data_IF_618255652254
#
_entry.id   IF_618255652254
#
_cell.length_a   1.000
_cell.length_b   1.000
_cell.length_c   1.000
_cell.angle_alpha   90.00
_cell.angle_beta   90.00
_cell.angle_gamma   90.00
#
_symmetry.space_group_name_H-M   'P 1'
#
loop_
_entity.id
_entity.type
_entity.pdbx_description
1 polymer ?
#
# COMPACT_ATOMS: atom_id res chain seq x y z
N UNK A 1 27.22 -6.35 10.30
CA UNK A 1 26.00 -6.49 11.07
C UNK A 1 25.06 -5.74 10.46
N UNK A 2 23.55 -6.19 9.61
CA UNK A 2 22.55 -6.02 9.41
C UNK A 2 21.57 -6.40 11.25
N UNK A 3 21.60 -5.02 11.50
CA UNK A 3 20.50 -4.66 12.49
C UNK A 3 19.09 -4.96 12.28
N UNK A 4 18.73 -6.25 12.66
CA UNK A 4 17.34 -6.82 12.68
C UNK A 4 16.46 -5.67 13.62
N UNK A 5 15.50 -4.18 12.88
CA UNK A 5 14.77 -3.75 13.71
C UNK A 5 13.55 -4.75 14.22
N UNK A 6 13.29 -4.74 15.44
CA UNK A 6 12.73 -6.09 15.67
C UNK A 6 11.20 -5.27 16.02
N UNK A 7 11.05 -4.16 15.93
CA UNK A 7 9.78 -3.49 16.63
C UNK A 7 8.81 -3.53 15.45
N UNK A 8 7.34 -4.00 16.11
CA UNK A 8 6.30 -3.56 14.91
C UNK A 8 6.12 -2.33 15.15
N UNK A 9 5.97 -1.25 13.53
CA UNK A 9 5.92 -0.23 13.14
C UNK A 9 4.31 0.37 13.18
N UNK A 10 4.06 1.44 13.81
CA UNK A 10 2.76 1.88 13.84
C UNK A 10 2.77 2.36 12.69
N UNK A 11 1.77 3.14 11.97
CA UNK A 11 1.37 3.69 10.57
C UNK A 11 2.44 5.31 10.60
N UNK A 12 2.18 5.87 11.62
CA UNK A 12 3.30 7.13 11.86
C UNK A 12 4.19 6.73 11.88
N UNK A 13 4.86 5.67 12.33
CA UNK A 13 6.60 5.30 12.52
C UNK A 13 7.07 5.45 10.64
N UNK A 14 5.65 4.20 10.37
CA UNK A 14 6.11 4.34 8.74
C UNK A 14 6.28 5.51 8.14
N UNK A 15 5.20 6.28 8.14
CA UNK A 15 5.07 7.37 7.68
C UNK A 15 5.95 8.32 7.63
N UNK A 16 7.16 8.60 9.10
CA UNK A 16 8.29 9.20 9.40
C UNK A 16 9.30 8.61 8.47
N UNK A 17 9.26 7.39 8.56
CA UNK A 17 10.45 6.72 7.53
C UNK A 17 10.61 6.87 6.42
N UNK A 18 9.35 7.20 6.00
CA UNK A 18 9.04 7.44 3.86
C UNK A 18 9.22 8.63 4.44
N UNK A 19 9.03 9.51 4.93
CA UNK A 19 9.33 10.79 4.64
C UNK A 19 10.84 11.41 5.39
N UNK A 20 11.42 10.68 6.05
CA UNK A 20 12.88 10.76 6.30
C UNK A 20 13.83 10.44 4.84
N UNK A 21 13.29 9.36 4.19
CA UNK A 21 13.84 9.24 2.66
C UNK A 21 13.58 9.89 1.59
N UNK A 22 12.35 10.67 1.64
CA UNK A 22 12.07 11.61 0.66
C UNK A 22 13.16 13.08 0.73
N UNK A 23 13.02 13.35 2.12
CA UNK A 23 13.86 14.17 2.40
C UNK A 23 15.11 13.98 2.18
N UNK A 24 15.60 12.84 2.39
CA UNK A 24 16.56 12.25 1.85
C UNK A 24 17.32 12.47 0.45
N UNK A 25 16.14 11.93 -0.29
CA UNK A 25 16.32 12.20 -2.09
C UNK A 25 16.49 13.34 -2.42
N UNK A 26 15.38 14.56 -2.23
CA UNK A 26 15.41 15.87 -1.98
C UNK A 26 14.22 16.44 -3.05
N UNK A 27 14.00 17.77 -3.26
CA UNK A 27 12.44 17.90 -3.78
C UNK A 27 12.30 17.52 -5.25
N UNK A 28 13.65 18.38 -5.97
CA UNK A 28 14.09 17.84 -7.47
C UNK A 28 13.62 15.89 -7.94
N UNK A 29 13.71 15.81 -6.56
CA UNK A 29 13.66 14.09 -7.24
C UNK A 29 12.38 13.62 -7.00
N UNK A 30 11.84 14.21 -5.75
CA UNK A 30 10.78 13.74 -4.95
C UNK A 30 9.19 14.26 -5.64
N UNK A 31 9.60 15.15 -6.49
CA UNK A 31 8.31 16.24 -6.73
C UNK A 31 6.91 15.88 -5.73
N UNK A 32 7.34 16.20 -4.36
CA UNK A 32 6.34 15.74 -3.51
C UNK A 32 5.02 16.88 -3.64
N UNK A 33 5.39 18.31 -3.75
CA UNK A 33 4.23 19.50 -4.23
C UNK A 33 3.69 19.15 -5.97
N UNK A 34 4.05 17.74 -6.33
CA UNK A 34 3.43 17.53 -7.51
C UNK A 34 2.19 16.42 -7.26
N UNK A 35 1.18 16.74 -6.65
CA UNK A 35 -0.28 15.91 -6.38
C UNK A 35 -0.30 15.29 -7.82
N UNK A 36 -0.84 15.82 -8.79
CA UNK A 36 -1.12 15.01 -9.55
C UNK A 36 -0.57 13.72 -9.85
N UNK A 37 0.97 13.92 -9.81
CA UNK A 37 1.75 12.73 -10.22
C UNK A 37 2.16 11.90 -9.31
N UNK A 38 1.32 11.97 -7.85
CA UNK A 38 1.39 11.69 -7.05
C UNK A 38 0.02 10.57 -7.25
N UNK A 39 -0.43 10.98 -6.87
CA UNK A 39 -2.21 9.81 -7.69
C UNK A 39 -1.64 9.19 -9.16
N UNK A 40 -1.19 9.77 -9.83
CA UNK A 40 -0.77 8.69 -11.18
C UNK A 40 -0.01 7.69 -10.72
N UNK A 41 0.73 7.77 -9.81
CA UNK A 41 2.11 6.64 -9.61
C UNK A 41 0.92 5.55 -8.56
N UNK A 42 0.10 6.65 -7.69
CA UNK A 42 -0.50 5.44 -7.04
C UNK A 42 -1.67 4.42 -7.41
N UNK A 43 -1.95 5.38 -8.29
CA UNK A 43 -2.94 4.76 -9.65
C UNK A 43 -2.52 3.21 -10.80
N UNK A 44 -1.14 3.77 -11.02
CA UNK A 44 0.13 2.66 -11.25
C UNK A 44 0.05 1.03 -10.58
N UNK A 45 0.45 1.52 -9.51
CA UNK A 45 0.48 0.54 -8.18
C UNK A 45 -0.67 -0.27 -7.86
N UNK A 46 -2.04 0.25 -8.12
CA UNK A 46 -3.25 -0.09 -8.09
C UNK A 46 -3.28 -0.85 -9.25
N UNK A 47 -3.06 -0.82 -10.13
CA UNK A 47 -2.96 -1.10 -11.73
C UNK A 47 -1.61 -2.69 -12.01
N UNK A 48 -0.82 -2.60 -11.01
CA UNK A 48 0.14 -3.60 -11.07
C UNK A 48 -0.35 -4.61 -9.99
N UNK A 49 -0.83 -4.02 -8.52
CA UNK A 49 -1.55 -4.94 -7.77
C UNK A 49 -2.84 -5.84 -8.69
N UNK A 50 -4.15 -5.23 -8.92
CA UNK A 50 -4.58 -5.64 -9.46
C UNK A 50 -4.23 -6.79 -10.39
N UNK A 51 -3.37 -6.90 -11.42
CA UNK A 51 -2.67 -7.64 -12.00
C UNK A 51 -2.17 -8.91 -11.77
N UNK A 52 -0.98 -8.24 -10.26
CA UNK A 52 -1.43 -9.59 -9.58
C UNK A 52 -1.58 -10.49 -9.22
N UNK A 53 -3.29 -9.50 -8.60
CA UNK A 53 -4.41 -10.37 -8.21
C UNK A 53 -4.91 -11.52 -9.14
N UNK A 54 -5.23 -10.92 -9.99
CA UNK A 54 -6.06 -11.41 -11.83
C UNK A 54 -5.02 -12.74 -11.90
N UNK A 55 -3.46 -12.43 -11.70
CA UNK A 55 -2.50 -13.55 -12.15
C UNK A 55 -2.36 -14.47 -11.12
N UNK A 56 -2.49 -14.50 -10.20
CA UNK A 56 -2.51 -15.56 -9.13
C UNK A 56 -3.54 -16.27 -8.75
N UNK A 57 -5.10 -15.80 -9.17
CA UNK A 57 -6.15 -16.53 -9.28
C UNK A 57 -6.35 -16.80 -10.52
N UNK A 58 -6.24 -16.51 -11.61
CA UNK A 58 -6.04 -17.05 -12.71
C UNK A 58 -5.82 -18.55 -13.28
N UNK A 59 -7.36 -19.29 -13.51
CA UNK A 59 -7.34 -20.78 -14.30
C UNK A 59 -6.94 -21.10 -14.93
N UNK A 60 -6.17 -22.37 -15.83
CA UNK A 60 -6.08 -22.49 -16.85
C UNK A 60 -7.21 -22.61 -17.45
N UNK A 61 -6.98 -21.63 -18.86
CA UNK A 61 -7.87 -21.37 -19.68
C UNK A 61 -8.43 -20.24 -19.64
N UNK A 62 -8.14 -19.49 -18.91
CA UNK A 62 -8.59 -17.89 -18.20
C UNK A 62 -7.76 -17.00 -19.49
N UNK A 63 -8.37 -16.16 -20.25
CA UNK A 63 -8.08 -15.53 -20.95
C UNK A 63 -7.08 -14.57 -20.76
N UNK A 64 -7.76 -13.99 -19.79
CA UNK A 64 -6.43 -13.08 -19.05
C UNK A 64 -5.11 -13.27 -18.10
N UNK A 65 -4.75 -15.08 -18.76
CA UNK A 65 -4.00 -15.52 -18.24
C UNK A 65 -2.52 -15.41 -18.84
N UNK A 66 -1.47 -14.33 -18.12
CA UNK A 66 -0.59 -14.26 -18.60
C UNK A 66 0.91 -14.31 -17.79
N UNK A 67 1.82 -14.92 -18.16
CA UNK A 67 2.96 -15.96 -16.49
C UNK A 67 2.58 -16.95 -16.68
N UNK A 68 2.47 -17.85 -17.41
CA UNK A 68 1.77 -19.27 -16.83
C UNK A 68 2.87 -20.07 -16.28
N UNK A 69 4.12 -19.94 -16.85
CA UNK A 69 5.26 -20.31 -16.06
C UNK A 69 5.68 -20.23 -14.70
N UNK A 70 4.96 -19.07 -14.65
CA UNK A 70 5.06 -18.49 -12.44
C UNK A 70 4.71 -19.61 -11.18
N UNK A 71 5.09 -19.87 -10.45
CA UNK A 71 5.12 -20.74 -9.17
C UNK A 71 4.09 -19.63 -8.51
N UNK A 72 3.10 -20.26 -7.77
CA UNK A 72 2.01 -19.85 -6.89
C UNK A 72 3.16 -18.90 -5.94
N UNK A 73 3.91 -19.21 -5.59
CA UNK A 73 5.07 -18.14 -4.26
C UNK A 73 5.20 -16.74 -5.29
N UNK A 74 5.82 -17.16 -6.31
CA UNK A 74 6.06 -15.91 -7.06
C UNK A 74 5.57 -14.92 -7.47
N UNK A 75 4.09 -15.61 -7.72
CA UNK A 75 2.93 -14.19 -8.41
C UNK A 75 2.49 -14.37 -6.68
N UNK A 76 2.41 -14.62 -5.51
CA UNK A 76 2.12 -13.90 -4.26
C UNK A 76 3.04 -13.19 -3.40
N UNK A 77 4.71 -13.22 -4.62
CA UNK A 77 5.37 -12.22 -3.65
C UNK A 77 4.57 -10.82 -4.73
N UNK A 78 4.85 -11.17 -6.22
CA UNK A 78 4.37 -10.05 -6.74
C UNK A 78 3.20 -9.01 -5.75
N UNK A 79 2.25 -9.89 -5.66
CA UNK A 79 0.98 -9.44 -4.65
C UNK A 79 1.89 -8.57 -3.40
N UNK A 80 2.10 -9.11 -2.96
CA UNK A 80 3.11 -8.51 -1.60
C UNK A 80 3.80 -7.58 -2.25
N UNK A 81 4.68 -7.53 -3.52
CA UNK A 81 5.42 -5.95 -3.74
C UNK A 81 4.61 -4.91 -3.58
N UNK A 82 3.06 -5.52 -4.54
CA UNK A 82 2.55 -4.30 -4.93
C UNK A 82 1.71 -3.53 -3.98
N UNK A 83 1.17 -4.16 -3.03
CA UNK A 83 0.59 -3.88 -1.91
C UNK A 83 1.66 -2.66 -1.12
N UNK A 84 2.65 -2.80 -1.40
CA UNK A 84 3.76 -2.22 -0.47
C UNK A 84 4.18 -1.21 -0.89
N UNK A 85 3.77 -1.00 -2.44
CA UNK A 85 4.37 -0.19 -3.00
C UNK A 85 2.99 0.93 -2.91
N UNK A 86 2.06 0.45 -3.29
CA UNK A 86 0.54 0.82 -2.93
C UNK A 86 0.53 1.69 -1.64
N UNK A 87 1.49 0.94 -0.81
CA UNK A 87 0.87 1.83 1.00
C UNK A 87 2.27 2.88 1.12
N UNK A 88 3.19 2.26 0.33
CA UNK A 88 4.60 3.36 0.33
C UNK A 88 3.90 4.92 -0.91
N UNK A 89 2.64 4.72 -1.83
CA UNK A 89 2.56 6.03 -1.95
C UNK A 89 1.52 6.40 -1.23
N UNK A 90 0.28 5.88 -0.44
CA UNK A 90 -0.84 6.13 0.04
C UNK A 90 0.25 7.13 0.92
N UNK A 91 1.57 6.56 1.84
CA UNK A 91 2.47 7.02 2.90
C UNK A 91 2.79 8.99 2.28
N UNK A 92 3.41 8.64 1.27
CA UNK A 92 3.79 9.84 0.37
C UNK A 92 2.86 10.99 -0.02
N UNK A 93 1.68 10.63 -0.45
CA UNK A 93 0.32 11.53 -0.38
C UNK A 93 -0.01 12.36 0.97
N UNK A 94 0.08 10.87 2.10
CA UNK A 94 0.06 11.96 3.40
C UNK A 94 0.77 12.70 3.52
N UNK A 95 1.70 12.90 3.02
CA UNK A 95 3.19 13.90 3.20
C UNK A 95 2.70 14.72 2.56
N UNK A 96 3.04 14.92 1.19
CA UNK A 96 2.86 16.05 0.61
C UNK A 96 1.16 16.39 1.10
N UNK A 97 0.26 16.32 1.94
CA UNK A 97 -0.75 16.66 2.42
C UNK A 97 -0.88 17.39 3.72
N UNK A 98 0.50 17.07 4.41
CA UNK A 98 0.51 17.33 5.59
C UNK A 98 -0.64 16.49 6.66
N UNK A 99 -0.54 15.69 5.92
CA UNK A 99 -2.38 14.54 6.67
C UNK A 99 -1.33 13.52 7.45
N UNK A 100 -1.94 13.76 9.17
CA UNK A 100 -1.46 11.96 9.59
C UNK A 100 -2.70 11.23 9.40
N UNK A 101 -1.86 9.62 8.76
CA UNK A 101 -2.34 8.90 8.42
C UNK A 101 -3.12 7.56 9.13
N UNK A 102 -2.25 8.25 10.52
CA UNK A 102 -2.92 7.22 11.75
C UNK A 102 -4.06 7.47 12.55
N UNK A 103 -4.17 8.84 12.28
CA UNK A 103 -5.33 9.38 12.36
C UNK A 103 -6.60 9.29 11.82
N UNK A 104 -5.95 9.54 10.48
CA UNK A 104 -6.93 9.62 8.79
C UNK A 104 -7.46 7.77 9.13
N UNK A 105 -6.59 7.01 9.66
CA UNK A 105 -7.25 5.42 9.91
C UNK A 105 -7.97 5.15 10.73
N UNK A 106 -7.79 5.75 11.90
CA UNK A 106 -8.53 5.30 13.34
C UNK A 106 -9.66 6.26 12.85
N UNK A 107 -10.12 7.38 12.51
CA UNK A 107 -11.47 8.27 12.44
C UNK A 107 -12.14 7.18 11.64
N UNK A 108 -11.51 6.94 10.36
CA UNK A 108 -12.04 6.15 8.97
C UNK A 108 -12.92 4.64 9.80
N UNK A 109 -12.12 3.95 10.41
CA UNK A 109 -12.47 2.68 11.22
C UNK A 109 -13.81 3.06 12.10
N UNK A 110 -13.46 3.76 12.91
CA UNK A 110 -15.00 4.46 14.12
C UNK A 110 -16.00 4.71 13.02
N UNK A 111 -15.84 5.06 11.79
CA UNK A 111 -17.06 5.79 11.25
C UNK A 111 -17.29 4.35 10.59
N UNK A 112 -16.66 3.12 9.97
CA UNK A 112 -16.74 2.05 9.73
C UNK A 112 -17.55 1.34 10.62
N UNK A 113 -17.02 0.84 11.85
CA UNK A 113 -17.75 0.06 13.28
C UNK A 113 -19.10 0.98 13.40
N UNK A 114 -19.18 1.96 13.34
CA UNK A 114 -20.23 2.93 13.55
C UNK A 114 -21.74 2.63 12.25
N UNK A 115 -21.23 2.61 11.40
CA UNK A 115 -22.44 2.26 10.11
C UNK A 115 -22.21 0.90 10.14
N UNK A 116 -21.40 -0.03 10.26
CA UNK A 116 -21.71 -1.76 10.22
C UNK A 116 -20.95 -2.66 11.60
N UNK A 117 -22.04 -2.42 12.29
CA UNK A 117 -21.76 -2.91 14.01
C UNK A 117 -21.14 -4.58 13.67
N UNK A 118 -20.53 -5.14 14.40
CA UNK A 118 -20.61 -6.34 14.64
C UNK A 118 -21.49 -7.21 15.08
N UNK A 119 -22.26 -7.92 14.55
CA UNK A 119 -23.45 -8.78 14.90
C UNK A 119 -22.65 -9.58 15.95
N UNK A 120 -23.03 -9.11 17.26
CA UNK A 120 -22.46 -10.15 18.66
C UNK A 120 -23.61 -10.75 19.30
N UNK A 121 -23.60 -12.02 18.39
CA UNK A 121 -24.62 -13.14 18.79
C UNK A 121 -24.13 -13.52 20.07
N UNK A 122 -25.24 -13.04 21.18
CA UNK A 122 -25.32 -13.54 22.09
C UNK A 122 -25.73 -15.02 22.38
N UNK A 123 -23.96 -15.18 22.91
CA UNK A 123 -24.39 -17.09 22.93
C UNK A 123 -25.14 -17.20 24.34
#
# INVERSE_FOLDING_TARGET
MKSKRTSELTIRQSQKEVAEYLKAKGEKWTRLNDHYLRITHLVEEIGELARGVINLDATYGDPNRRGVEASREEKLGLVEDSLGDTFYHLLAISISYNLDLQTAFENSMKSIETRYPAITTRT
#
